data_IF_722400423107
#
_entry.id   IF_722400423107
#
_cell.length_a   1.000
_cell.length_b   1.000
_cell.length_c   1.000
_cell.angle_alpha   90.00
_cell.angle_beta   90.00
_cell.angle_gamma   90.00
#
_symmetry.space_group_name_H-M   'P 1'
#
loop_
_entity.id
_entity.type
_entity.pdbx_description
1 polymer ?
#
# COMPACT_ATOMS: atom_id res chain seq x y z
N UNK A 1 16.13 -32.01 -0.72
CA UNK A 1 16.63 -30.45 -2.06
C UNK A 1 16.20 -29.44 -1.29
N UNK A 2 16.75 -28.54 -0.82
CA UNK A 2 16.39 -27.10 -0.49
C UNK A 2 15.21 -26.35 -1.83
N UNK A 3 14.21 -26.41 -1.17
CA UNK A 3 12.74 -25.39 -1.76
C UNK A 3 13.58 -24.23 -2.27
N UNK A 4 13.41 -24.25 -3.31
CA UNK A 4 13.74 -22.86 -3.57
C UNK A 4 12.97 -21.62 -3.85
N UNK A 5 12.47 -21.31 -2.55
CA UNK A 5 10.92 -20.63 -2.29
C UNK A 5 11.92 -18.92 -2.47
N UNK A 6 11.75 -18.43 -3.94
CA UNK A 6 11.68 -17.68 -3.94
C UNK A 6 10.35 -16.89 -3.86
N UNK A 7 10.39 -16.06 -2.72
CA UNK A 7 9.05 -15.41 -2.41
C UNK A 7 8.83 -14.67 -3.77
N UNK A 8 8.09 -14.54 -4.44
CA UNK A 8 7.81 -13.92 -5.44
C UNK A 8 7.54 -12.70 -5.13
N UNK A 9 8.72 -12.30 -5.64
CA UNK A 9 8.93 -10.22 -5.55
C UNK A 9 7.35 -9.63 -5.83
N UNK A 10 6.24 -9.56 -5.07
CA UNK A 10 5.42 -8.27 -5.43
C UNK A 10 5.50 -7.46 -5.96
N UNK A 11 5.12 -6.61 -6.77
CA UNK A 11 5.77 -5.67 -7.33
C UNK A 11 4.94 -4.41 -6.91
N UNK A 12 4.83 -3.55 -6.37
CA UNK A 12 4.39 -2.10 -5.70
C UNK A 12 4.70 -0.98 -6.61
N UNK A 13 3.24 -0.72 -6.95
CA UNK A 13 3.18 1.27 -7.55
C UNK A 13 2.77 1.58 -7.16
N UNK A 14 2.82 3.14 -6.81
CA UNK A 14 1.76 4.18 -6.15
C UNK A 14 1.91 5.19 -7.76
N UNK A 15 0.41 5.37 -8.25
CA UNK A 15 0.06 6.20 -9.45
C UNK A 15 -0.58 7.25 -8.48
N UNK A 16 0.19 8.56 -8.97
CA UNK A 16 -0.31 10.02 -8.59
C UNK A 16 -1.49 10.65 -9.13
N UNK A 17 -3.01 10.62 -8.11
CA UNK A 17 -4.20 11.36 -8.37
C UNK A 17 -3.99 12.62 -8.63
N UNK A 18 -3.62 13.07 -7.20
CA UNK A 18 -3.19 14.30 -6.87
C UNK A 18 -2.17 14.65 -5.83
N UNK A 19 -1.96 15.79 -5.48
CA UNK A 19 -0.90 16.59 -4.39
C UNK A 19 -1.07 15.39 -3.27
N UNK A 20 -0.16 14.75 -2.82
CA UNK A 20 -0.70 13.76 -1.47
C UNK A 20 -1.43 12.43 -1.74
N UNK A 21 -2.44 12.32 -2.63
CA UNK A 21 -3.19 11.11 -2.74
C UNK A 21 -3.09 10.06 -4.11
N UNK A 22 -2.82 9.08 -3.95
CA UNK A 22 -2.14 8.02 -4.69
C UNK A 22 -3.04 6.93 -4.95
N UNK A 23 -3.46 6.58 -6.05
CA UNK A 23 -3.82 4.85 -6.21
C UNK A 23 -2.25 4.10 -5.95
N UNK A 24 -2.72 2.63 -4.71
CA UNK A 24 -2.20 1.73 -4.55
C UNK A 24 -2.04 0.27 -5.54
N UNK A 25 -1.23 -0.03 -6.15
CA UNK A 25 -1.36 -0.74 -7.28
C UNK A 25 -0.40 -1.95 -6.79
N UNK A 26 -0.84 -3.25 -7.04
CA UNK A 26 0.00 -4.52 -6.28
C UNK A 26 0.01 -5.39 -7.34
N UNK A 27 0.97 -5.58 -8.12
CA UNK A 27 1.11 -6.79 -9.34
C UNK A 27 -0.04 -6.33 -10.38
N UNK A 28 0.27 -4.97 -10.76
CA UNK A 28 -0.60 -4.84 -11.62
C UNK A 28 -2.68 -4.24 -11.38
N UNK A 29 -2.86 -4.94 -10.27
CA UNK A 29 -3.74 -4.29 -9.89
C UNK A 29 -3.98 -2.95 -8.83
N UNK A 30 -5.15 -2.23 -8.56
CA UNK A 30 -5.54 -1.53 -7.46
C UNK A 30 -5.96 -2.05 -6.49
N UNK A 31 -5.52 -2.01 -5.35
CA UNK A 31 -5.82 -2.90 -3.94
C UNK A 31 -6.01 -1.50 -3.06
N UNK A 32 -6.13 -0.73 -3.26
CA UNK A 32 -5.94 0.68 -2.02
C UNK A 32 -5.84 1.60 -2.73
N UNK A 33 -6.08 2.99 -1.42
CA UNK A 33 -5.09 4.32 -1.54
C UNK A 33 -4.33 4.48 -0.68
N UNK A 34 -3.49 5.24 -0.84
CA UNK A 34 -2.12 5.86 -0.12
C UNK A 34 -2.06 7.04 -0.21
N UNK A 35 -2.36 8.09 1.11
CA UNK A 35 -2.64 9.70 1.51
C UNK A 35 -1.83 9.92 1.94
N UNK A 36 -0.75 11.19 1.66
CA UNK A 36 0.30 11.45 2.16
C UNK A 36 -0.18 12.87 3.18
N UNK A 37 -0.13 13.08 4.12
CA UNK A 37 -0.05 14.32 5.09
C UNK A 37 1.37 15.08 4.76
N UNK A 38 0.35 16.32 3.81
CA UNK A 38 1.67 17.36 3.63
C UNK A 38 1.51 18.90 4.55
N UNK A 39 2.22 19.02 5.50
CA UNK A 39 2.00 20.64 6.33
C UNK A 39 2.06 21.51 5.57
N UNK A 40 1.44 22.45 6.17
CA UNK A 40 1.26 23.89 5.17
C UNK A 40 2.97 24.35 4.85
N UNK A 41 3.72 23.65 5.76
CA UNK A 41 4.79 24.24 5.63
C UNK A 41 6.10 23.37 4.63
N UNK A 42 5.62 22.27 4.03
CA UNK A 42 5.89 21.37 2.77
C UNK A 42 6.38 19.88 3.52
N UNK A 43 6.23 19.87 4.69
CA UNK A 43 6.92 18.78 5.86
C UNK A 43 5.96 17.69 5.41
N UNK A 44 6.50 16.37 5.11
CA UNK A 44 5.82 15.06 5.29
C UNK A 44 5.75 14.88 6.84
N UNK A 45 4.61 14.67 6.95
CA UNK A 45 4.37 13.66 8.48
C UNK A 45 3.94 12.58 8.68
N UNK A 46 2.84 12.10 7.55
CA UNK A 46 2.63 10.93 7.80
C UNK A 46 2.26 10.24 6.45
N UNK A 47 2.53 8.95 6.54
CA UNK A 47 1.35 8.23 5.25
C UNK A 47 0.53 7.45 5.60
N UNK A 48 -0.11 7.40 5.14
CA UNK A 48 -1.89 6.55 5.34
C UNK A 48 -1.83 5.54 3.86
N UNK A 49 -2.22 4.47 4.32
CA UNK A 49 -2.71 3.40 3.29
C UNK A 49 -4.00 2.68 3.46
N UNK A 50 -4.94 2.47 2.94
CA UNK A 50 -5.92 2.07 3.04
C UNK A 50 -6.46 0.67 1.96
N UNK A 51 -6.89 -0.36 2.17
CA UNK A 51 -7.79 -1.28 1.01
C UNK A 51 -8.59 -0.63 0.70
N UNK A 52 -8.97 -1.14 -1.02
CA UNK A 52 -10.47 -0.91 -1.12
C UNK A 52 -11.03 -1.85 -0.56
N UNK A 53 -10.74 -3.50 -0.32
CA UNK A 53 -11.97 -4.22 0.18
C UNK A 53 -11.28 -4.89 1.95
N UNK A 54 -12.31 -4.81 2.40
CA UNK A 54 -11.84 -5.45 4.34
C UNK A 54 -12.27 -6.50 4.09
N UNK A 55 -11.21 -7.37 3.18
CA UNK A 55 -11.50 -8.68 3.56
C UNK A 55 -10.71 -9.43 4.92
N UNK A 56 -10.82 -10.37 5.37
CA UNK A 56 -10.17 -11.26 6.44
C UNK A 56 -9.12 -11.31 5.92
N UNK A 57 -8.02 -11.97 6.77
CA UNK A 57 -6.67 -11.61 6.98
C UNK A 57 -6.32 -12.75 6.05
N UNK A 58 -6.64 -13.72 5.36
CA UNK A 58 -6.09 -14.72 4.46
C UNK A 58 -6.33 -14.46 3.17
N UNK A 59 -7.02 -13.20 2.58
CA UNK A 59 -7.29 -12.71 1.40
C UNK A 59 -6.85 -11.74 1.17
N UNK A 60 -6.11 -11.16 2.10
CA UNK A 60 -5.83 -9.86 2.28
C UNK A 60 -4.46 -9.61 1.71
N UNK A 61 -3.80 -8.99 0.41
CA UNK A 61 -2.54 -9.20 -0.42
C UNK A 61 -1.77 -8.77 0.60
N UNK A 62 -0.66 -9.62 0.23
CA UNK A 62 0.43 -9.24 1.38
C UNK A 62 1.26 -7.95 0.71
N UNK A 63 1.72 -6.91 1.44
CA UNK A 63 2.21 -7.44 2.75
C UNK A 63 1.18 -7.29 4.11
N UNK A 64 0.20 -6.44 3.70
CA UNK A 64 -0.82 -5.80 4.44
C UNK A 64 -1.59 -7.05 5.19
N UNK A 65 -1.16 -6.73 6.64
CA UNK A 65 -1.91 -7.30 7.86
C UNK A 65 -3.21 -6.84 8.59
N UNK A 66 -3.50 -5.67 8.02
CA UNK A 66 -5.02 -4.69 8.47
C UNK A 66 -5.48 -3.93 6.88
N UNK A 67 -6.35 -3.31 7.06
CA UNK A 67 -6.88 -2.84 6.25
C UNK A 67 -6.62 -1.18 5.96
N UNK A 68 -6.68 -0.58 7.27
CA UNK A 68 -5.80 0.54 7.23
C UNK A 68 -4.08 0.45 8.06
N UNK A 69 -3.53 1.10 7.52
CA UNK A 69 -1.97 1.32 7.65
C UNK A 69 -1.39 2.66 8.10
N UNK A 70 -1.06 3.07 9.13
CA UNK A 70 -0.41 4.91 8.87
C UNK A 70 1.37 4.44 9.21
N UNK A 71 2.14 4.81 8.58
CA UNK A 71 3.99 5.18 8.65
C UNK A 71 4.36 6.01 9.07
N UNK A 72 4.87 6.93 9.47
CA UNK A 72 5.61 7.80 10.02
C UNK A 72 7.21 7.60 10.42
#
# INVERSE_FOLDING_TARGET
MPGNDLAATIRAELHRLAAGSFDLILDGQIVGSVVREVTASGYEQCWHAELLEDAPPDRRPSPFSATEHSFS
#
